data_IF_708976015234
#
_entry.id   IF_708976015234
#
_cell.length_a   1.000
_cell.length_b   1.000
_cell.length_c   1.000
_cell.angle_alpha   90.00
_cell.angle_beta   90.00
_cell.angle_gamma   90.00
#
_symmetry.space_group_name_H-M   'P 1'
#
loop_
_entity.id
_entity.type
_entity.pdbx_description
1 polymer ?
#
# COMPACT_ATOMS: atom_id res chain seq x y z
N UNK A 1 21.27 -5.95 -22.24
CA UNK A 1 20.29 -5.81 -21.75
C UNK A 1 19.77 -4.72 -21.48
N UNK A 2 18.42 -4.47 -21.90
CA UNK A 2 17.49 -3.42 -21.62
C UNK A 2 17.51 -3.27 -20.13
N UNK A 3 17.63 -1.78 -19.91
CA UNK A 3 17.60 -1.57 -18.18
C UNK A 3 16.33 -1.63 -17.61
N UNK A 4 16.27 -2.50 -16.63
CA UNK A 4 14.84 -2.27 -16.05
C UNK A 4 14.45 -0.82 -15.95
N UNK A 5 13.53 -0.15 -16.03
CA UNK A 5 12.84 0.48 -15.69
C UNK A 5 12.08 0.68 -14.35
N UNK A 6 12.29 1.47 -12.71
CA UNK A 6 11.31 1.75 -12.06
C UNK A 6 10.41 2.49 -12.93
N UNK A 7 9.00 2.15 -13.01
CA UNK A 7 7.84 2.36 -13.22
C UNK A 7 7.31 3.29 -11.66
N UNK A 8 6.94 3.98 -11.76
CA UNK A 8 5.93 4.78 -10.09
C UNK A 8 4.52 3.91 -10.17
N UNK A 9 4.04 2.88 -9.04
CA UNK A 9 3.47 2.16 -8.77
C UNK A 9 3.20 0.67 -10.05
N UNK A 10 4.16 0.82 -10.21
CA UNK A 10 3.89 -0.89 -10.95
C UNK A 10 5.79 -1.69 -10.27
N UNK A 11 5.09 -2.98 -10.36
CA UNK A 11 6.60 -3.69 -10.01
C UNK A 11 6.77 -4.77 -10.99
N UNK A 12 8.38 -4.48 -11.23
CA UNK A 12 8.48 -5.59 -12.13
C UNK A 12 8.55 -7.34 -11.92
N UNK A 13 7.70 -7.90 -12.64
CA UNK A 13 7.18 -8.91 -12.62
C UNK A 13 8.30 -10.36 -13.23
N UNK A 14 8.81 -10.10 -14.72
CA UNK A 14 9.56 -10.75 -15.34
C UNK A 14 9.95 -10.41 -16.58
N UNK A 15 10.77 -10.70 -17.07
CA UNK A 15 11.52 -10.66 -18.55
C UNK A 15 11.56 -11.50 -19.16
N UNK A 16 10.92 -11.36 -20.57
CA UNK A 16 10.57 -12.40 -21.25
C UNK A 16 11.04 -11.88 -22.81
N UNK A 17 12.16 -12.97 -23.33
CA UNK A 17 12.64 -13.05 -24.73
C UNK A 17 11.93 -13.32 -25.90
N UNK A 18 11.43 -13.32 -26.38
CA UNK A 18 10.67 -13.16 -28.01
C UNK A 18 11.26 -13.71 -29.18
N UNK A 19 10.98 -14.52 -29.77
CA UNK A 19 11.95 -15.87 -30.91
C UNK A 19 12.43 -14.59 -31.56
N UNK A 20 11.93 -13.20 -31.86
CA UNK A 20 12.39 -12.09 -32.82
C UNK A 20 13.16 -11.73 -32.43
N UNK A 21 13.93 -11.96 -31.24
CA UNK A 21 14.93 -11.13 -30.74
C UNK A 21 14.68 -10.01 -30.03
N UNK A 22 13.23 -9.82 -29.87
CA UNK A 22 13.00 -8.32 -28.79
C UNK A 22 12.76 -8.95 -27.21
N UNK A 23 13.25 -8.00 -26.60
CA UNK A 23 12.64 -8.22 -24.89
C UNK A 23 11.27 -7.45 -24.28
N UNK A 24 10.66 -8.64 -23.58
CA UNK A 24 8.93 -7.79 -23.64
C UNK A 24 9.70 -7.64 -21.62
N UNK A 25 9.28 -6.66 -21.13
CA UNK A 25 9.83 -6.30 -19.42
C UNK A 25 7.76 -6.49 -19.08
N UNK A 26 7.26 -7.75 -17.89
CA UNK A 26 6.26 -7.59 -17.69
C UNK A 26 6.10 -6.72 -16.33
N UNK A 27 4.96 -6.11 -16.38
CA UNK A 27 4.98 -5.24 -14.74
C UNK A 27 3.73 -5.05 -14.53
N UNK A 28 3.37 -5.45 -13.36
CA UNK A 28 2.12 -5.70 -12.38
C UNK A 28 1.74 -3.99 -11.70
N UNK A 29 0.42 -3.79 -11.49
CA UNK A 29 0.25 -2.67 -11.13
C UNK A 29 0.05 -2.58 -9.41
N UNK A 30 0.87 -2.24 -8.77
CA UNK A 30 0.80 -2.68 -7.59
C UNK A 30 -0.21 -1.57 -6.89
N UNK A 31 -1.18 -2.18 -5.64
CA UNK A 31 -1.66 -1.09 -4.71
C UNK A 31 -1.05 -0.87 -3.56
N UNK A 32 -1.87 0.05 -2.73
CA UNK A 32 -1.37 0.23 -1.24
C UNK A 32 -3.32 0.53 -1.07
N UNK A 33 -3.21 -0.11 0.40
CA UNK A 33 -4.46 -0.40 1.13
C UNK A 33 -4.05 -0.08 2.55
N UNK A 34 -5.57 1.03 2.72
CA UNK A 34 -5.55 1.21 4.67
C UNK A 34 -6.15 0.29 5.73
N UNK A 35 -5.54 -0.69 6.35
CA UNK A 35 -6.66 -1.86 6.99
C UNK A 35 -6.48 -1.57 8.34
N UNK A 36 -7.34 -1.93 9.05
CA UNK A 36 -7.56 -1.97 10.89
C UNK A 36 -6.67 -3.52 11.11
N UNK A 37 -6.25 -3.55 12.60
CA UNK A 37 -5.89 -4.57 12.41
C UNK A 37 -6.52 -5.98 12.73
N UNK A 38 -7.81 -5.69 12.28
CA UNK A 38 -8.81 -6.62 12.23
C UNK A 38 -8.89 -7.55 10.43
N UNK A 39 -8.66 -6.66 10.02
CA UNK A 39 -8.53 -6.28 8.43
C UNK A 39 -9.25 -6.17 7.61
N UNK A 40 -10.76 -5.35 8.41
CA UNK A 40 -11.51 -3.97 7.77
C UNK A 40 -10.80 -2.99 6.79
N UNK A 41 -11.53 -2.08 5.67
CA UNK A 41 -10.90 -1.22 5.82
C UNK A 41 -11.39 0.28 6.07
N UNK A 42 -10.42 0.85 6.69
CA UNK A 42 -10.21 2.19 7.35
C UNK A 42 -11.45 3.23 6.60
N UNK A 43 -12.18 3.68 7.06
CA UNK A 43 -13.35 5.07 6.36
C UNK A 43 -12.57 5.97 5.73
N UNK A 44 -13.24 6.72 4.91
CA UNK A 44 -11.71 8.27 4.43
C UNK A 44 -10.79 7.33 3.59
N UNK A 45 -10.19 5.99 3.60
CA UNK A 45 -9.14 5.47 3.25
C UNK A 45 -8.78 4.32 2.33
N UNK A 46 -9.29 4.97 1.07
CA UNK A 46 -9.70 3.46 -0.12
C UNK A 46 -7.98 3.06 -0.56
N UNK A 47 -8.24 1.85 -1.36
CA UNK A 47 -6.98 1.34 -1.71
C UNK A 47 -6.94 2.22 -2.38
N UNK A 48 -5.22 2.84 -3.12
CA UNK A 48 -4.60 3.72 -3.74
C UNK A 48 -3.88 2.56 -4.66
N UNK A 49 -3.61 3.28 -6.19
CA UNK A 49 -3.50 2.73 -7.10
C UNK A 49 -1.45 3.24 -6.63
N UNK A 50 -0.27 2.00 -6.82
CA UNK A 50 0.81 2.24 -6.74
C UNK A 50 1.57 1.83 -5.16
N UNK A 51 2.46 2.27 -4.97
CA UNK A 51 3.29 1.91 -3.69
C UNK A 51 3.07 3.97 -2.87
N UNK A 52 2.33 3.57 -1.96
CA UNK A 52 1.59 5.10 -1.11
C UNK A 52 2.55 4.73 0.30
N UNK A 53 2.33 5.84 0.61
CA UNK A 53 3.20 5.73 2.46
C UNK A 53 2.13 5.73 3.04
N UNK A 54 2.57 5.16 4.37
CA UNK A 54 1.59 5.49 6.25
C UNK A 54 1.00 6.88 5.89
N UNK A 55 -0.41 6.70 6.11
CA UNK A 55 -0.97 8.16 6.44
C UNK A 55 -1.26 8.40 7.34
N UNK A 56 -1.73 9.36 8.64
CA UNK A 56 -2.06 9.48 9.99
C UNK A 56 -3.47 9.36 9.71
N UNK A 57 -4.02 8.80 10.58
CA UNK A 57 -5.76 8.44 10.47
C UNK A 57 -6.08 9.05 12.14
N UNK A 58 -6.97 9.94 12.06
CA UNK A 58 -7.34 10.18 13.08
C UNK A 58 -8.22 8.84 14.02
N UNK A 59 -7.84 8.76 15.27
CA UNK A 59 -8.72 7.72 16.00
C UNK A 59 -7.64 6.26 15.40
N UNK A 60 -6.56 6.17 14.94
CA UNK A 60 -6.15 4.77 14.48
C UNK A 60 -4.61 5.65 14.94
N UNK A 61 -3.63 4.27 14.71
CA UNK A 61 -2.12 4.35 15.25
C UNK A 61 -2.02 3.51 13.95
N UNK A 62 -0.80 3.48 13.57
CA UNK A 62 0.03 2.93 12.37
C UNK A 62 0.23 1.48 13.28
N UNK A 63 0.66 0.32 12.74
CA UNK A 63 0.97 -0.63 13.49
C UNK A 63 2.17 -0.80 12.95
N UNK A 64 2.13 -1.66 11.45
CA UNK A 64 2.92 -2.07 10.82
C UNK A 64 2.65 -1.84 9.10
N UNK A 65 3.44 -2.02 8.33
CA UNK A 65 3.55 -2.12 6.87
C UNK A 65 3.82 -3.73 6.42
N UNK A 66 2.73 -4.56 5.78
CA UNK A 66 2.89 -5.88 5.02
C UNK A 66 3.19 -5.62 3.65
N UNK A 67 4.17 -6.41 2.70
CA UNK A 67 4.44 -6.37 1.78
C UNK A 67 3.70 -7.41 0.93
N UNK A 68 2.67 -7.61 0.27
CA UNK A 68 1.68 -8.85 0.16
C UNK A 68 2.32 -9.52 -0.83
N UNK A 69 2.05 -10.75 -1.39
CA UNK A 69 3.35 -11.63 -2.39
C UNK A 69 2.90 -10.97 -4.04
N UNK A 70 1.63 -10.67 -4.32
CA UNK A 70 1.09 -10.07 -5.89
C UNK A 70 1.65 -8.29 -5.48
N UNK A 71 2.96 -7.98 -4.51
CA UNK A 71 3.43 -6.92 -4.58
C UNK A 71 2.67 -5.69 -3.88
N UNK A 72 1.49 -5.74 -3.20
CA UNK A 72 0.56 -4.97 -2.72
C UNK A 72 1.20 -4.72 -1.72
N UNK A 73 0.68 -3.20 -0.82
CA UNK A 73 1.38 -2.95 0.13
C UNK A 73 0.10 -1.94 1.32
N UNK A 74 0.10 -3.54 2.03
CA UNK A 74 -0.97 -3.01 3.04
C UNK A 74 -0.41 -2.54 4.43
N UNK A 75 -1.10 -1.16 4.59
CA UNK A 75 -0.51 -0.45 6.07
C UNK A 75 -2.09 -0.79 7.28
N UNK A 76 -1.29 -1.65 8.01
CA UNK A 76 -2.01 -2.11 9.10
C UNK A 76 -2.43 -1.33 10.57
N UNK A 77 -3.50 -0.45 10.65
CA UNK A 77 -3.50 0.52 11.75
C UNK A 77 -4.39 -0.29 12.76
N UNK A 78 -4.23 0.24 14.17
CA UNK A 78 -4.56 -0.30 15.22
C UNK A 78 -5.76 0.89 15.96
N UNK A 79 -7.07 0.41 15.86
CA UNK A 79 -8.16 1.56 17.00
C UNK A 79 -7.29 2.16 18.06
N UNK A 80 -7.15 3.46 18.58
CA UNK A 80 -7.21 4.06 19.36
C UNK A 80 -8.40 4.45 19.89
N UNK A 81 -8.62 3.80 21.31
CA UNK A 81 -9.95 5.04 21.98
C UNK A 81 -9.33 6.35 21.97
N UNK A 82 -9.51 7.45 21.50
CA UNK A 82 -9.46 8.61 21.96
C UNK A 82 -10.35 9.49 22.77
N UNK A 83 -9.98 9.23 24.12
CA UNK A 83 -11.21 9.94 24.92
C UNK A 83 -10.67 11.68 24.46
N UNK A 84 -11.83 11.96 23.87
CA UNK A 84 -11.93 13.43 23.77
C UNK A 84 -12.55 13.37 25.21
N UNK A 85 -11.58 13.77 26.31
CA UNK A 85 -11.49 14.62 27.67
C UNK A 85 -11.96 15.97 27.23
N UNK A 86 -12.97 16.36 26.51
CA UNK A 86 -13.38 17.66 26.50
C UNK A 86 -13.15 18.20 27.87
N UNK A 87 -12.50 19.57 27.58
CA UNK A 87 -12.40 20.19 28.86
C UNK A 87 -13.57 21.09 29.21
N UNK A 88 -14.26 20.83 29.20
CA UNK A 88 -15.43 21.37 30.23
C UNK A 88 -15.62 20.64 31.43
N UNK A 89 -14.78 20.80 32.18
CA UNK A 89 -14.92 20.58 34.12
C UNK A 89 -15.30 21.87 34.11
N UNK A 90 -16.38 22.37 34.29
CA UNK A 90 -17.47 22.93 35.31
C UNK A 90 -18.74 23.26 34.52
#
# INVERSE_FOLDING_TARGET
EQPKKDIPGYRFVETKKLPNGDTEHVYEKVKTSHKDKEGNDIPGYPTEDGEQPKKDIPGYRFVETKKLPNGDTEHVYEKVKTSHKDKEGN
#
